data_IF_718064960136
#
_entry.id   IF_718064960136
#
_cell.length_a   1.000
_cell.length_b   1.000
_cell.length_c   1.000
_cell.angle_alpha   90.00
_cell.angle_beta   90.00
_cell.angle_gamma   90.00
#
_symmetry.space_group_name_H-M   'P 1'
#
loop_
_entity.id
_entity.type
_entity.pdbx_description
1 polymer ?
#
# COMPACT_ATOMS: atom_id res chain seq x y z
N UNK A 1 -9.60 -20.13 5.39
CA UNK A 1 -9.87 -18.33 4.78
C UNK A 1 -9.85 -18.46 2.92
N UNK A 2 -10.49 -17.56 2.19
CA UNK A 2 -10.13 -17.32 0.83
C UNK A 2 -8.82 -16.50 0.82
N UNK A 3 -7.64 -16.71 -0.09
CA UNK A 3 -7.07 -16.12 -0.92
C UNK A 3 -7.55 -14.30 -0.69
N UNK A 4 -7.16 -13.14 -0.38
CA UNK A 4 -7.94 -12.15 -0.39
C UNK A 4 -8.48 -11.31 0.76
N UNK A 5 -9.06 -12.35 1.66
CA UNK A 5 -10.46 -12.25 2.10
C UNK A 5 -9.79 -11.73 3.37
N UNK A 6 -8.62 -11.84 4.10
CA UNK A 6 -7.75 -10.66 4.80
C UNK A 6 -7.54 -9.31 4.15
N UNK A 7 -7.18 -9.29 3.61
CA UNK A 7 -6.84 -8.08 2.01
C UNK A 7 -8.66 -6.90 2.44
N UNK A 8 -9.32 -7.75 1.83
CA UNK A 8 -11.08 -7.54 1.51
C UNK A 8 -11.73 -7.24 3.04
N UNK A 9 -11.44 -7.88 4.49
CA UNK A 9 -12.09 -7.33 5.38
C UNK A 9 -11.03 -5.90 5.89
N UNK A 10 -9.87 -6.27 5.70
CA UNK A 10 -8.64 -4.90 5.89
C UNK A 10 -9.82 -3.48 4.99
N UNK A 11 -9.84 -4.16 4.14
CA UNK A 11 -10.63 -2.44 3.61
C UNK A 11 -11.74 -2.29 3.50
N UNK A 12 -12.79 -3.04 3.90
CA UNK A 12 -13.71 -2.76 4.57
C UNK A 12 -13.97 -1.53 6.04
N UNK A 13 -12.62 -2.19 6.64
CA UNK A 13 -12.38 -1.84 8.27
C UNK A 13 -12.23 0.02 7.73
N UNK A 14 -11.21 -0.42 6.67
CA UNK A 14 -10.57 1.01 6.48
C UNK A 14 -11.64 1.93 6.04
N UNK A 15 -12.77 1.63 4.95
CA UNK A 15 -13.65 2.24 4.50
C UNK A 15 -14.85 3.00 5.39
N UNK A 16 -14.99 2.15 6.74
CA UNK A 16 -15.54 2.81 7.96
C UNK A 16 -14.53 3.90 8.74
N UNK A 17 -13.61 2.81 8.84
CA UNK A 17 -12.68 3.73 10.28
C UNK A 17 -11.46 4.86 9.92
N UNK A 18 -11.37 4.76 8.33
CA UNK A 18 -10.87 6.20 8.15
C UNK A 18 -10.80 7.29 7.68
N UNK A 19 -10.30 8.50 7.42
CA UNK A 19 -10.85 9.45 6.81
C UNK A 19 -10.37 9.75 5.30
N UNK A 20 -9.60 8.99 4.66
CA UNK A 20 -9.37 9.10 3.55
C UNK A 20 -10.72 9.00 2.61
N UNK A 21 -10.44 9.37 1.58
CA UNK A 21 -11.38 8.61 0.24
C UNK A 21 -11.86 7.24 -0.02
N UNK A 22 -12.63 6.50 -0.28
CA UNK A 22 -12.50 5.11 -0.56
C UNK A 22 -13.26 5.15 -1.27
N UNK A 23 -13.15 4.57 -2.90
CA UNK A 23 -13.91 4.54 -3.83
C UNK A 23 -14.02 3.08 -4.05
N UNK A 24 -14.98 2.07 -4.29
CA UNK A 24 -14.85 0.73 -4.81
C UNK A 24 -15.64 0.55 -6.20
N UNK A 25 -14.86 -0.22 -6.19
CA UNK A 25 -15.76 -1.29 -7.88
C UNK A 25 -15.45 -2.55 -7.77
N UNK A 26 -16.54 -3.09 -7.76
CA UNK A 26 -16.54 -4.67 -8.32
C UNK A 26 -16.60 -5.06 -9.26
N UNK A 27 -15.85 -5.51 -9.76
CA UNK A 27 -15.48 -6.62 -11.26
C UNK A 27 -15.45 -7.74 -10.81
N UNK A 28 -16.89 -8.51 -11.77
CA UNK A 28 -16.89 -9.97 -12.00
C UNK A 28 -16.62 -10.82 -10.20
N UNK A 29 -15.38 -11.00 -10.42
CA UNK A 29 -14.84 -12.10 -9.04
C UNK A 29 -14.29 -11.49 -8.10
N UNK A 30 -13.69 -10.33 -8.55
CA UNK A 30 -12.98 -9.29 -7.90
C UNK A 30 -13.48 -8.02 -7.41
N UNK A 31 -12.47 -7.26 -6.79
CA UNK A 31 -12.79 -5.79 -6.50
C UNK A 31 -11.17 -4.91 -6.66
N UNK A 32 -11.86 -3.38 -7.45
CA UNK A 32 -10.61 -2.42 -7.06
C UNK A 32 -11.15 -1.16 -6.33
N UNK A 33 -10.14 -1.03 -4.99
CA UNK A 33 -10.17 -0.31 -4.06
C UNK A 33 -9.32 1.21 -4.42
N UNK A 34 -9.24 1.89 -4.27
CA UNK A 34 -9.07 3.92 -4.59
C UNK A 34 -9.04 3.81 -3.41
N UNK A 35 -8.10 4.38 -2.83
CA UNK A 35 -7.78 5.33 -1.07
C UNK A 35 -7.02 6.21 -1.58
N UNK A 36 -7.42 7.34 -1.05
CA UNK A 36 -6.71 8.54 -0.73
C UNK A 36 -7.00 9.55 -0.10
N UNK A 37 -5.74 10.21 0.46
CA UNK A 37 -5.50 10.89 1.39
C UNK A 37 -5.22 12.58 0.35
N UNK A 38 -4.65 13.49 1.10
CA UNK A 38 -4.42 14.77 0.36
C UNK A 38 -3.38 14.86 -0.11
N UNK A 39 -2.17 13.72 -0.01
CA UNK A 39 -0.97 13.68 -1.34
C UNK A 39 -0.51 12.79 -1.33
N UNK A 40 -1.33 11.49 -1.24
CA UNK A 40 -0.96 10.21 -1.81
C UNK A 40 -2.71 9.22 -2.15
N UNK A 41 -2.20 8.74 -3.42
CA UNK A 41 -3.61 7.62 -3.81
C UNK A 41 -2.83 6.29 -3.44
N UNK A 42 -3.92 5.40 -3.31
CA UNK A 42 -3.39 4.22 -3.47
C UNK A 42 -4.62 3.46 -4.22
N UNK A 43 -4.58 1.96 -5.01
CA UNK A 43 -5.01 1.40 -5.79
C UNK A 43 -4.88 -0.11 -5.06
N UNK A 44 -5.75 -0.80 -4.65
CA UNK A 44 -5.49 -2.23 -4.24
C UNK A 44 -6.88 -2.98 -5.08
N UNK A 45 -6.32 -4.20 -5.73
CA UNK A 45 -6.94 -4.83 -6.65
C UNK A 45 -6.41 -6.11 -5.52
N UNK A 46 -8.20 -6.53 -5.45
CA UNK A 46 -8.21 -8.11 -5.08
C UNK A 46 -9.28 -8.67 -5.71
N UNK A 47 -8.39 -9.41 -6.57
CA UNK A 47 -8.75 -11.02 -7.31
C UNK A 47 -8.62 -12.30 -6.70
N UNK A 48 -9.06 -12.94 -6.09
CA UNK A 48 -8.91 -14.55 -5.00
C UNK A 48 -8.48 -14.98 -6.37
N UNK A 49 -8.67 -15.46 -7.45
CA UNK A 49 -8.95 -16.49 -8.70
C UNK A 49 -7.67 -15.48 -9.80
N UNK A 50 -7.17 -14.64 -9.65
CA UNK A 50 -6.55 -13.86 -10.36
C UNK A 50 -4.85 -13.23 -9.94
N UNK A 51 -5.39 -12.13 -8.98
CA UNK A 51 -4.21 -11.58 -8.59
C UNK A 51 -4.52 -10.98 -7.50
N UNK A 52 -3.35 -10.35 -6.52
CA UNK A 52 -3.56 -9.34 -5.62
C UNK A 52 -2.58 -8.43 -5.64
N UNK A 53 -2.68 -7.20 -5.65
CA UNK A 53 -2.04 -5.84 -5.83
C UNK A 53 -1.93 -4.66 -5.22
N UNK A 54 -0.83 -3.83 -4.52
CA UNK A 54 -1.59 -2.63 -4.26
C UNK A 54 -0.93 -1.61 -4.96
N UNK A 55 -0.66 -0.70 -5.91
CA UNK A 55 -0.17 0.35 -6.40
C UNK A 55 -0.29 1.84 -5.59
N UNK A 56 0.57 2.09 -5.49
CA UNK A 56 0.92 3.73 -4.19
C UNK A 56 1.61 4.83 -5.19
N UNK A 57 0.98 6.14 -4.65
CA UNK A 57 1.32 6.91 -4.94
C UNK A 57 1.65 8.28 -3.88
N UNK A 58 2.61 8.72 -3.07
CA UNK A 58 2.89 9.84 -2.72
C UNK A 58 3.18 11.06 -3.55
N UNK A 59 2.39 12.07 -3.84
CA UNK A 59 2.92 13.23 -4.36
C UNK A 59 3.39 14.67 -3.72
N UNK A 60 3.97 14.83 -4.01
CA UNK A 60 4.61 16.64 -3.64
C UNK A 60 3.25 17.68 -4.15
N UNK A 61 3.15 18.27 -3.21
CA UNK A 61 1.79 19.50 -3.75
C UNK A 61 2.70 20.56 -4.21
N UNK A 62 3.91 20.96 -3.98
CA UNK A 62 4.97 22.07 -4.19
C UNK A 62 5.87 21.65 -5.55
N UNK A 63 6.45 20.50 -5.53
CA UNK A 63 7.21 20.22 -6.82
C UNK A 63 6.26 19.27 -8.04
N UNK A 64 5.22 19.09 -7.86
CA UNK A 64 4.53 17.99 -8.83
C UNK A 64 4.76 16.49 -8.66
N UNK A 65 6.11 16.20 -8.04
CA UNK A 65 6.77 15.14 -8.03
C UNK A 65 6.59 14.09 -7.09
N UNK A 66 6.68 12.84 -8.11
CA UNK A 66 5.71 11.42 -7.32
C UNK A 66 6.69 10.63 -6.73
N UNK A 67 6.31 9.94 -5.30
CA UNK A 67 7.23 8.38 -5.27
C UNK A 67 6.18 7.59 -5.40
N UNK A 68 6.29 6.38 -5.71
CA UNK A 68 5.53 5.34 -6.70
C UNK A 68 5.86 3.75 -6.23
N UNK A 69 5.26 3.55 -5.73
CA UNK A 69 5.49 1.75 -4.84
C UNK A 69 4.40 0.68 -5.05
N UNK A 70 4.80 -0.25 -5.50
CA UNK A 70 4.25 -1.30 -5.80
C UNK A 70 4.25 -2.72 -5.50
N UNK A 71 2.77 -3.52 -5.11
CA UNK A 71 2.63 -4.87 -4.66
C UNK A 71 2.21 -5.30 -4.99
N UNK A 72 2.69 -6.62 -6.07
CA UNK A 72 1.14 -7.40 -7.03
C UNK A 72 1.77 -8.71 -7.15
N UNK A 73 0.97 -9.75 -7.74
CA UNK A 73 1.03 -11.08 -7.80
C UNK A 73 1.09 -11.07 -9.32
N UNK A 74 1.31 -10.51 -9.93
CA UNK A 74 0.76 -10.06 -11.32
C UNK A 74 1.43 -11.17 -12.48
N UNK A 75 2.51 -11.96 -11.83
CA UNK A 75 4.05 -12.33 -11.92
C UNK A 75 3.30 -13.89 -11.91
N UNK A 76 2.60 -14.15 -10.93
CA UNK A 76 2.29 -15.60 -10.37
C UNK A 76 0.20 -16.31 -10.25
N UNK A 77 0.32 -16.96 -11.22
CA UNK A 77 -1.31 -17.58 -10.88
C UNK A 77 -1.59 -18.32 -9.31
N UNK A 78 -1.94 -17.10 -8.84
CA UNK A 78 -2.38 -17.24 -7.45
C UNK A 78 -4.07 -18.47 -7.30
N UNK A 79 -4.27 -18.48 -8.05
CA UNK A 79 -5.07 -19.64 -7.90
C UNK A 79 -4.79 -21.14 -7.68
N UNK A 80 -3.57 -21.88 -8.26
CA UNK A 80 -2.76 -22.62 -7.94
C UNK A 80 -2.42 -22.50 -6.34
N UNK A 81 -2.38 -23.92 -5.81
CA UNK A 81 -2.23 -24.33 -4.37
C UNK A 81 -0.94 -23.87 -3.96
N UNK A 82 0.21 -24.10 -4.77
CA UNK A 82 1.52 -24.05 -4.76
C UNK A 82 1.88 -22.72 -4.39
N UNK A 83 1.42 -21.57 -4.77
CA UNK A 83 0.93 -19.76 -4.57
C UNK A 83 0.24 -19.81 -3.25
N UNK A 84 0.13 -20.76 -2.43
CA UNK A 84 -0.73 -20.44 -1.43
C UNK A 84 0.16 -19.10 -0.43
N UNK A 85 1.03 -19.80 0.11
CA UNK A 85 2.00 -19.09 0.97
C UNK A 85 2.11 -17.86 0.32
N UNK A 86 2.94 -17.65 -0.96
CA UNK A 86 3.39 -15.95 -1.78
C UNK A 86 2.21 -15.21 -1.12
N UNK A 87 0.79 -15.63 -1.98
CA UNK A 87 -0.07 -14.93 -1.98
C UNK A 87 -0.68 -14.30 -0.72
N UNK A 88 -0.30 -15.32 0.58
CA UNK A 88 -0.86 -15.03 2.11
C UNK A 88 0.26 -13.97 2.25
N UNK A 89 1.54 -14.36 1.97
CA UNK A 89 2.72 -13.07 2.28
C UNK A 89 2.25 -11.58 1.35
N UNK A 90 1.85 -11.54 0.50
CA UNK A 90 1.41 -10.07 -0.56
C UNK A 90 0.22 -9.93 0.24
N UNK A 91 -0.97 -10.34 0.68
CA UNK A 91 -2.16 -10.30 1.34
C UNK A 91 -1.07 -9.54 2.58
N UNK A 92 -0.32 -9.76 3.56
CA UNK A 92 -0.05 -9.53 4.68
C UNK A 92 0.66 -8.33 4.54
N UNK A 93 1.75 -7.77 3.19
CA UNK A 93 2.42 -7.04 3.23
C UNK A 93 1.64 -5.88 2.87
N UNK A 94 0.29 -6.03 1.59
CA UNK A 94 -0.20 -5.15 1.96
C UNK A 94 -1.56 -4.28 2.87
N UNK A 95 -1.55 -5.31 3.56
CA UNK A 95 -2.47 -4.77 4.76
C UNK A 95 -1.10 -4.50 6.01
N UNK A 96 -0.25 -4.60 6.13
CA UNK A 96 0.53 -3.91 6.89
C UNK A 96 1.22 -2.70 6.70
N UNK A 97 1.27 -2.50 5.53
CA UNK A 97 1.01 -1.15 4.54
C UNK A 97 0.39 -0.04 4.44
N UNK A 98 -0.84 -0.68 4.27
CA UNK A 98 -1.95 0.08 4.28
C UNK A 98 -2.04 1.04 6.27
N UNK A 99 -1.69 -0.42 6.94
CA UNK A 99 -1.87 0.16 8.26
C UNK A 99 -0.97 0.67 8.75
N UNK A 100 0.32 0.90 8.34
CA UNK A 100 1.31 2.05 8.27
C UNK A 100 0.94 3.40 7.64
N UNK A 101 -0.24 4.00 6.59
CA UNK A 101 -0.94 4.71 6.01
C UNK A 101 -1.08 5.35 7.10
N UNK A 102 -2.51 4.47 7.96
CA UNK A 102 -3.17 4.93 8.80
C UNK A 102 -2.53 5.16 9.92
N UNK A 103 -1.21 4.53 10.10
CA UNK A 103 -0.44 5.26 11.37
C UNK A 103 -0.24 6.28 11.32
N UNK A 104 0.20 7.14 10.05
CA UNK A 104 0.63 8.31 9.32
C UNK A 104 2.66 8.00 9.67
N UNK A 105 2.53 6.84 8.99
CA UNK A 105 4.14 6.10 9.77
C UNK A 105 4.70 6.03 8.11
N UNK A 106 4.00 6.30 7.34
CA UNK A 106 4.97 6.62 5.73
C UNK A 106 5.04 7.97 5.46
N UNK A 107 6.50 8.15 5.20
CA UNK A 107 6.80 9.18 4.56
C UNK A 107 8.02 9.36 3.47
N UNK A 108 7.45 10.37 2.63
CA UNK A 108 8.12 11.04 0.99
C UNK A 108 9.19 11.80 1.70
N UNK A 109 10.60 11.61 0.69
CA UNK A 109 11.41 12.36 0.62
C UNK A 109 11.04 13.66 0.18
N UNK A 110 11.64 15.01 0.71
CA UNK A 110 11.27 16.41 0.43
C UNK A 110 11.43 16.81 -1.00
N UNK A 111 12.60 16.25 -1.75
CA UNK A 111 12.50 16.38 -3.58
C UNK A 111 11.74 15.76 -3.79
N UNK A 112 10.61 14.83 -3.36
CA UNK A 112 9.54 14.15 -4.23
C UNK A 112 9.90 13.17 -4.94
N UNK A 113 10.90 12.44 -5.00
CA UNK A 113 11.81 12.19 -5.62
C UNK A 113 11.59 10.17 -4.44
N UNK A 114 11.21 10.47 -3.20
CA UNK A 114 12.18 9.07 -3.39
C UNK A 114 11.03 8.92 -2.03
N UNK A 115 10.24 7.68 -1.51
CA UNK A 115 9.64 7.29 -0.12
C UNK A 115 10.40 6.64 0.72
N UNK A 116 9.66 6.92 2.15
CA UNK A 116 10.79 6.14 3.22
C UNK A 116 9.28 5.30 3.94
N UNK A 117 9.26 4.20 4.59
CA UNK A 117 8.43 3.45 5.16
C UNK A 117 8.91 3.01 6.93
N UNK A 118 8.30 2.76 7.67
CA UNK A 118 9.17 2.21 8.99
C UNK A 118 8.15 0.77 8.80
N UNK A 119 7.75 -0.08 7.56
CA UNK A 119 7.52 -0.65 7.53
C UNK A 119 8.28 -1.56 6.58
N UNK A 120 8.85 -2.65 6.80
CA UNK A 120 9.70 -3.60 6.03
C UNK A 120 8.96 -4.86 5.41
N UNK A 121 8.32 -4.58 4.93
CA UNK A 121 7.55 -5.42 3.61
C UNK A 121 8.75 -6.18 2.68
N UNK A 122 8.47 -7.89 2.82
CA UNK A 122 9.41 -8.98 2.23
C UNK A 122 9.44 -8.32 0.62
N UNK A 123 8.17 -7.87 -0.17
CA UNK A 123 8.62 -7.60 -1.16
C UNK A 123 8.76 -6.18 -1.72
N UNK A 124 9.10 -5.60 -0.81
CA UNK A 124 9.27 -4.07 -0.58
C UNK A 124 10.45 -3.72 -1.54
N UNK A 125 10.59 -3.77 -2.76
CA UNK A 125 12.03 -3.35 -3.30
C UNK A 125 12.71 -1.79 -3.58
N UNK A 126 11.37 -0.58 -3.16
CA UNK A 126 11.52 0.41 -3.43
C UNK A 126 11.09 0.95 -2.99
N UNK A 127 10.74 0.82 -1.60
CA UNK A 127 11.07 1.72 -0.22
C UNK A 127 11.78 1.69 0.71
N UNK A 128 12.66 2.54 1.12
CA UNK A 128 14.04 2.27 1.76
C UNK A 128 13.45 2.12 3.50
N UNK A 129 13.99 1.64 4.11
CA UNK A 129 13.47 1.35 5.78
C UNK A 129 14.01 2.24 6.16
N UNK A 130 13.53 3.07 6.90
CA UNK A 130 14.02 4.14 7.77
C UNK A 130 14.10 3.60 8.94
N UNK A 131 15.21 3.00 9.91
CA UNK A 131 15.06 2.95 11.01
C UNK A 131 14.91 3.62 12.07
N UNK A 132 14.69 4.82 11.87
CA UNK A 132 13.97 5.69 12.74
C UNK A 132 13.50 6.88 12.13
N UNK A 133 11.58 6.80 11.89
CA UNK A 133 10.72 8.03 11.78
C UNK A 133 10.88 9.13 12.34
N UNK A 134 11.29 9.40 13.42
CA UNK A 134 11.79 10.49 14.09
C UNK A 134 13.13 11.22 13.37
N UNK A 135 13.99 10.32 13.42
CA UNK A 135 15.33 10.69 12.64
C UNK A 135 15.26 11.08 11.97
N UNK A 136 14.39 10.48 10.58
CA UNK A 136 14.28 10.91 9.11
C UNK A 136 13.43 12.22 9.62
N UNK A 137 12.27 12.64 10.06
CA UNK A 137 11.84 13.87 9.95
C UNK A 137 12.61 14.87 10.83
N UNK A 138 13.69 14.63 11.66
CA UNK A 138 14.42 15.56 12.37
C UNK A 138 15.58 16.24 11.52
N UNK A 139 15.81 15.00 10.10
CA UNK A 139 16.87 15.92 9.26
C UNK A 139 16.20 16.72 8.43
N UNK A 140 15.00 16.38 8.08
CA UNK A 140 14.42 17.83 7.04
C UNK A 140 14.34 16.75 5.68
N UNK A 141 14.82 15.95 5.70
CA UNK A 141 15.04 14.90 4.26
C UNK A 141 13.34 14.64 4.10
N UNK A 142 12.64 13.89 4.82
CA UNK A 142 11.83 13.14 4.95
C UNK A 142 10.61 13.94 5.38
N UNK A 143 9.04 13.93 5.11
CA UNK A 143 7.66 14.77 5.70
C UNK A 143 7.07 13.22 5.45
N UNK A 144 5.80 13.40 6.90
CA UNK A 144 4.87 12.47 6.38
C UNK A 144 4.05 12.30 5.30
N UNK A 145 3.39 11.43 4.60
CA UNK A 145 2.28 11.65 3.64
C UNK A 145 1.00 11.86 4.39
N UNK A 146 0.56 12.91 3.96
CA UNK A 146 -1.11 13.66 4.70
C UNK A 146 -2.29 12.83 4.00
#
# INVERSE_FOLDING_TARGET
>A
MRRGDRLLDSLRELQVATTWAVVTEETGSGSTWQLAGPTWQATVVVEPRSWLGSTFQARDPVTGRSATYDIDTDLYDISLDDQREFAEEIERDIVEFLGSLRAKAVLRGNDGSNSCSSFQGRFMASVRTCADLAAGRAGGEFVPVE
#
